data_IF_919792002628
#
_entry.id   IF_919792002628
#
_cell.length_a   1.000
_cell.length_b   1.000
_cell.length_c   1.000
_cell.angle_alpha   90.00
_cell.angle_beta   90.00
_cell.angle_gamma   90.00
#
_symmetry.space_group_name_H-M   'P 1'
#
loop_
_entity.id
_entity.type
_entity.pdbx_description
1 polymer ?
#
# COMPACT_ATOMS: atom_id res chain seq x y z
N UNK A 1 5.77 -8.01 -25.18
CA UNK A 1 5.01 -7.34 -24.33
C UNK A 1 3.91 -7.54 -24.19
N UNK A 2 2.89 -7.89 -23.26
CA UNK A 2 1.44 -8.11 -22.81
C UNK A 2 1.18 -6.76 -22.43
N UNK A 3 0.07 -6.60 -22.67
CA UNK A 3 -1.06 -5.38 -21.90
C UNK A 3 -1.10 -5.85 -20.59
N UNK A 4 -0.90 -6.93 -20.13
CA UNK A 4 -1.26 -7.11 -18.78
C UNK A 4 0.01 -7.29 -18.14
N UNK A 5 0.95 -6.71 -18.44
CA UNK A 5 2.03 -6.01 -17.45
C UNK A 5 2.03 -4.94 -17.14
N UNK A 6 0.65 -4.04 -17.28
CA UNK A 6 0.09 -3.16 -16.84
C UNK A 6 0.09 -3.62 -15.54
N UNK A 7 -0.68 -4.71 -15.59
CA UNK A 7 -1.46 -5.20 -14.11
C UNK A 7 -0.39 -5.75 -13.23
N UNK A 8 0.20 -6.99 -13.70
CA UNK A 8 1.20 -7.56 -13.24
C UNK A 8 2.44 -7.83 -14.54
N UNK A 9 3.52 -7.75 -13.72
CA UNK A 9 4.79 -7.96 -14.51
C UNK A 9 6.18 -8.92 -14.00
N UNK A 10 6.75 -9.71 -15.19
CA UNK A 10 7.79 -10.22 -14.08
C UNK A 10 8.89 -9.80 -14.22
N UNK A 11 9.05 -8.12 -14.92
CA UNK A 11 9.94 -6.93 -14.83
C UNK A 11 9.59 -6.16 -13.94
N UNK A 12 10.66 -5.45 -13.56
CA UNK A 12 10.68 -3.75 -13.12
C UNK A 12 12.14 -3.12 -13.79
N UNK A 13 11.45 -2.10 -14.46
CA UNK A 13 12.31 -0.88 -14.80
C UNK A 13 13.62 0.19 -13.68
N UNK A 14 14.40 -0.98 -13.16
CA UNK A 14 15.01 -0.30 -11.69
C UNK A 14 16.61 0.41 -12.47
N UNK A 15 16.88 1.61 -11.93
CA UNK A 15 17.95 2.31 -11.78
C UNK A 15 18.59 1.91 -10.51
N UNK A 16 19.50 2.40 -9.71
CA UNK A 16 20.15 2.22 -8.44
C UNK A 16 19.62 2.49 -6.97
N UNK A 17 19.18 3.85 -7.36
CA UNK A 17 18.12 4.61 -6.46
C UNK A 17 16.73 3.76 -6.61
N UNK A 18 16.75 3.49 -7.50
CA UNK A 18 14.99 2.20 -6.99
C UNK A 18 15.20 1.14 -6.05
N UNK A 19 16.33 0.56 -6.94
CA UNK A 19 17.07 -0.41 -6.03
C UNK A 19 17.25 -0.35 -4.45
N UNK A 20 17.74 0.50 -4.08
CA UNK A 20 17.76 1.42 -3.02
C UNK A 20 16.16 1.46 -2.04
N UNK A 21 15.50 2.44 -2.95
CA UNK A 21 14.27 2.63 -2.96
C UNK A 21 13.12 1.72 -2.50
N UNK A 22 13.10 0.42 -2.86
CA UNK A 22 12.46 -1.13 -3.15
C UNK A 22 12.84 -1.95 -2.07
N UNK A 23 14.22 -1.61 -2.08
CA UNK A 23 15.30 -2.37 -0.63
C UNK A 23 15.11 -3.88 -1.71
N UNK A 24 15.75 -3.98 -2.90
CA UNK A 24 15.29 -5.06 -3.66
C UNK A 24 17.33 -5.39 -4.24
N UNK A 25 17.84 -4.80 -3.21
CA UNK A 25 19.44 -4.61 -3.44
C UNK A 25 20.20 -6.19 -3.71
N UNK A 26 19.37 -7.28 -2.84
CA UNK A 26 19.49 -9.04 -3.02
C UNK A 26 18.66 -10.18 -3.96
N UNK A 27 17.81 -9.16 -5.03
CA UNK A 27 17.79 -9.72 -6.51
C UNK A 27 18.88 -10.17 -7.39
N UNK A 28 18.18 -11.26 -7.84
CA UNK A 28 19.62 -11.58 -9.01
C UNK A 28 19.28 -10.60 -10.13
N UNK A 29 20.09 -10.46 -11.06
CA UNK A 29 20.04 -9.21 -11.87
C UNK A 29 20.64 -7.99 -11.77
N UNK A 30 20.16 -6.93 -10.22
CA UNK A 30 20.71 -6.39 -9.75
C UNK A 30 21.66 -5.41 -9.49
N UNK A 31 22.33 -6.80 -9.32
CA UNK A 31 24.43 -6.73 -9.13
C UNK A 31 24.45 -5.30 -9.98
N UNK A 32 24.51 -5.39 -11.57
CA UNK A 32 24.51 -4.80 -12.83
C UNK A 32 24.12 -3.22 -12.63
N UNK A 33 22.92 -2.79 -11.94
CA UNK A 33 22.08 -1.71 -11.80
C UNK A 33 22.52 -0.57 -10.80
N UNK A 34 23.53 0.14 -11.62
CA UNK A 34 24.20 1.01 -11.71
C UNK A 34 24.08 2.77 -11.82
N UNK A 35 24.55 3.46 -11.17
CA UNK A 35 23.60 5.03 -11.63
C UNK A 35 22.19 5.36 -12.07
N UNK A 36 21.97 6.30 -12.97
CA UNK A 36 20.46 7.09 -13.09
C UNK A 36 20.03 6.16 -14.44
N UNK A 37 20.50 5.44 -15.05
CA UNK A 37 19.85 4.42 -16.07
C UNK A 37 18.85 3.58 -15.88
N UNK A 38 17.60 3.79 -16.36
CA UNK A 38 16.64 2.21 -15.81
C UNK A 38 16.80 1.67 -16.63
N UNK A 39 17.12 0.24 -16.24
CA UNK A 39 17.20 -1.50 -16.91
C UNK A 39 16.25 -2.30 -16.61
N UNK A 40 15.82 -3.19 -17.11
CA UNK A 40 14.90 -4.02 -17.07
C UNK A 40 15.92 -5.35 -15.67
N UNK A 41 14.99 -5.87 -14.95
CA UNK A 41 15.44 -6.34 -13.92
C UNK A 41 14.43 -6.97 -13.67
N UNK A 42 14.72 -8.81 -13.68
CA UNK A 42 13.49 -9.91 -13.87
C UNK A 42 13.20 -10.14 -12.54
N UNK A 43 11.82 -10.13 -11.97
CA UNK A 43 10.94 -9.86 -10.95
C UNK A 43 10.01 -10.88 -10.11
N UNK A 44 10.17 -11.56 -9.32
CA UNK A 44 8.89 -12.97 -9.02
C UNK A 44 8.50 -12.73 -7.95
N UNK A 45 7.25 -13.13 -7.56
CA UNK A 45 5.67 -12.61 -7.07
C UNK A 45 6.77 -12.47 -4.89
N UNK A 46 7.53 -12.91 -5.00
CA UNK A 46 8.17 -12.68 -3.47
C UNK A 46 8.95 -11.26 -3.45
N UNK A 47 9.22 -10.81 -4.39
CA UNK A 47 9.88 -9.74 -4.34
C UNK A 47 8.79 -8.17 -4.36
N UNK A 48 7.52 -8.40 -4.19
CA UNK A 48 6.43 -7.64 -3.99
C UNK A 48 6.10 -6.38 -5.00
N UNK A 49 7.03 -6.53 -6.33
CA UNK A 49 6.58 -5.63 -7.14
C UNK A 49 6.19 -6.19 -8.70
N UNK A 50 6.29 -5.27 -9.65
CA UNK A 50 5.94 -5.65 -11.02
C UNK A 50 4.18 -5.52 -11.31
N UNK A 51 4.05 -4.22 -12.09
CA UNK A 51 3.03 -3.55 -12.92
C UNK A 51 2.90 -2.57 -12.23
N UNK A 52 2.14 -1.31 -12.58
CA UNK A 52 1.58 -0.21 -11.74
C UNK A 52 1.13 -0.38 -10.63
N UNK A 53 0.08 -1.34 -10.02
CA UNK A 53 -0.48 -1.52 -8.58
C UNK A 53 0.69 -1.59 -7.81
N UNK A 54 2.04 -1.77 -8.02
CA UNK A 54 2.98 -1.82 -7.07
C UNK A 54 4.00 -0.82 -7.02
N UNK A 55 4.13 0.35 -8.28
CA UNK A 55 4.62 1.24 -8.92
C UNK A 55 4.67 2.72 -7.79
N UNK A 56 6.18 2.93 -6.96
CA UNK A 56 5.82 3.98 -6.15
C UNK A 56 5.52 4.98 -6.33
N UNK A 57 5.61 5.69 -7.51
CA UNK A 57 4.79 6.83 -8.20
C UNK A 57 2.70 7.07 -7.96
N UNK A 58 2.54 5.73 -8.66
CA UNK A 58 1.06 5.53 -8.22
C UNK A 58 0.30 5.31 -6.86
N UNK A 59 1.46 4.89 -5.95
CA UNK A 59 1.43 4.52 -4.48
C UNK A 59 1.44 6.21 -4.01
N UNK A 60 2.50 7.51 -4.26
CA UNK A 60 2.54 8.20 -3.52
C UNK A 60 1.60 8.73 -4.09
N UNK A 61 1.01 9.39 -5.72
CA UNK A 61 0.16 9.98 -5.77
C UNK A 61 -1.40 9.59 -5.03
N UNK A 62 -1.44 8.45 -4.83
CA UNK A 62 -2.49 8.19 -4.26
C UNK A 62 -2.70 8.05 -2.70
N UNK A 63 -1.79 8.87 -2.02
CA UNK A 63 -1.64 8.96 -0.65
C UNK A 63 -1.63 10.42 -0.30
N UNK A 64 -1.68 10.57 1.28
CA UNK A 64 -1.57 12.23 1.43
C UNK A 64 -0.14 12.67 1.50
N UNK A 65 0.27 12.19 1.43
CA UNK A 65 2.36 12.21 1.33
C UNK A 65 3.04 12.02 2.48
N UNK A 66 2.51 11.74 3.45
CA UNK A 66 2.88 11.39 4.97
C UNK A 66 2.11 9.76 5.57
N UNK A 67 1.07 9.57 4.90
CA UNK A 67 0.74 8.14 4.96
C UNK A 67 -0.34 7.24 3.90
N UNK A 68 -0.10 6.34 3.62
CA UNK A 68 -0.89 5.16 2.30
C UNK A 68 -2.24 5.78 2.74
N UNK A 69 -2.97 6.06 1.67
CA UNK A 69 -4.95 6.00 1.74
C UNK A 69 -5.52 5.32 1.09
N UNK A 70 -6.14 3.66 1.60
CA UNK A 70 -6.53 2.83 1.01
C UNK A 70 -7.71 3.74 -0.18
N UNK A 71 -8.49 4.35 0.63
CA UNK A 71 -9.78 5.07 -0.34
C UNK A 71 -9.10 5.92 -1.82
N UNK A 72 -7.98 6.30 -1.10
CA UNK A 72 -7.62 7.01 -2.78
C UNK A 72 -7.23 6.07 -3.56
N UNK A 73 -6.23 4.64 -3.43
CA UNK A 73 -6.04 4.05 -3.90
C UNK A 73 -7.19 3.09 -4.67
N UNK A 74 -8.23 2.64 -4.05
CA UNK A 74 -9.01 2.09 -4.06
C UNK A 74 -9.99 2.79 -5.53
N UNK A 75 -9.83 4.41 -5.38
CA UNK A 75 -11.02 5.24 -6.14
C UNK A 75 -10.00 4.76 -7.60
N UNK A 76 -8.44 5.12 -7.78
CA UNK A 76 -7.45 5.35 -8.93
C UNK A 76 -7.68 4.28 -9.12
N UNK A 77 -7.46 2.84 -8.30
CA UNK A 77 -7.71 1.25 -9.31
C UNK A 77 -8.84 1.19 -9.99
N UNK A 78 -9.74 1.25 -9.26
CA UNK A 78 -11.58 1.69 -10.21
C UNK A 78 -11.72 2.22 -11.02
N UNK A 79 -11.39 3.30 -10.85
CA UNK A 79 -11.18 4.15 -12.44
C UNK A 79 -10.65 4.10 -13.47
N UNK A 80 -8.98 4.17 -13.05
CA UNK A 80 -8.05 3.74 -14.29
C UNK A 80 -7.76 2.28 -14.81
N UNK A 81 -8.20 1.62 -13.70
CA UNK A 81 -7.87 0.32 -14.59
C UNK A 81 -9.07 -0.72 -14.76
N UNK A 82 -9.93 -0.34 -14.13
CA UNK A 82 -11.54 -1.12 -13.46
C UNK A 82 -12.43 -0.55 -15.02
N UNK A 83 -12.20 0.97 -15.28
CA UNK A 83 -13.21 1.78 -16.24
C UNK A 83 -14.44 2.02 -14.99
N UNK A 84 -14.34 2.10 -13.90
CA UNK A 84 -15.23 2.21 -13.30
C UNK A 84 -15.79 3.88 -12.34
N UNK A 85 -16.02 4.57 -12.62
CA UNK A 85 -16.60 5.64 -12.34
C UNK A 85 -17.41 5.88 -10.68
N UNK A 86 -16.24 6.60 -9.79
CA UNK A 86 -16.60 6.69 -8.65
C UNK A 86 -16.81 8.00 -7.97
N UNK A 87 -18.53 7.96 -7.47
CA UNK A 87 -19.02 9.15 -7.61
C UNK A 87 -18.51 10.05 -6.23
N UNK A 88 -18.03 11.20 -6.19
CA UNK A 88 -17.36 11.94 -5.08
C UNK A 88 -18.30 11.65 -3.67
N UNK A 89 -17.82 11.79 -2.67
CA UNK A 89 -18.21 12.04 -1.56
C UNK A 89 -19.36 13.00 -1.09
N UNK A 90 -20.52 12.91 -0.55
CA UNK A 90 -21.19 14.11 0.05
C UNK A 90 -20.47 15.37 0.30
N UNK A 91 -20.56 16.67 0.52
CA UNK A 91 -19.68 17.74 0.85
C UNK A 91 -19.65 17.32 2.57
N UNK A 92 -20.46 16.99 3.09
CA UNK A 92 -20.60 17.05 4.80
C UNK A 92 -20.09 15.92 5.26
N UNK A 93 -19.23 14.96 4.49
CA UNK A 93 -18.33 13.52 5.22
C UNK A 93 -17.50 13.84 5.94
N UNK A 94 -17.19 13.66 7.25
CA UNK A 94 -15.95 13.55 8.10
C UNK A 94 -14.98 12.89 6.83
N UNK A 95 -13.80 13.28 6.96
CA UNK A 95 -12.20 12.89 6.65
C UNK A 95 -11.87 11.45 7.50
N UNK A 96 -11.53 10.63 6.86
CA UNK A 96 -10.98 9.72 7.81
C UNK A 96 -9.61 9.70 9.08
N UNK A 97 -9.36 10.61 8.78
CA UNK A 97 -8.18 11.40 9.68
C UNK A 97 -8.95 11.96 11.35
N UNK A 98 -10.11 12.37 10.03
CA UNK A 98 -11.24 12.86 11.73
C UNK A 98 -12.04 11.58 12.58
N UNK A 99 -11.65 10.77 11.53
CA UNK A 99 -12.63 9.68 12.41
C UNK A 99 -11.36 8.74 13.15
N UNK A 100 -10.12 9.00 13.09
CA UNK A 100 -8.77 8.35 14.04
C UNK A 100 -8.71 8.86 15.65
N UNK A 101 -9.48 9.98 16.17
CA UNK A 101 -9.18 11.24 17.23
C UNK A 101 -7.71 11.39 17.19
N UNK A 102 -7.59 12.16 17.75
CA UNK A 102 -6.01 12.85 18.47
C UNK A 102 -5.32 12.08 19.22
N UNK A 103 -5.70 10.94 19.57
CA UNK A 103 -5.13 9.87 20.62
C UNK A 103 -4.11 9.08 19.33
N UNK A 104 -3.02 9.71 19.59
CA UNK A 104 -1.29 8.70 18.58
C UNK A 104 -1.19 7.72 19.78
N UNK A 105 -2.05 7.24 20.69
CA UNK A 105 -1.79 6.02 21.29
C UNK A 105 -2.95 5.09 20.94
N UNK A 106 -3.96 5.09 20.54
CA UNK A 106 -4.62 3.80 20.09
C UNK A 106 -4.70 3.86 18.54
N UNK A 107 -3.48 3.55 17.81
CA UNK A 107 -3.23 3.84 16.07
C UNK A 107 -4.20 2.05 15.91
N UNK A 108 -5.56 2.25 15.71
CA UNK A 108 -6.58 1.28 14.85
C UNK A 108 -5.80 0.80 13.54
N UNK A 109 -6.04 -0.16 13.46
CA UNK A 109 -5.64 -0.91 11.78
C UNK A 109 -6.44 0.37 10.68
N UNK A 110 -6.20 0.19 9.89
CA UNK A 110 -7.02 0.73 8.42
C UNK A 110 -8.06 0.33 8.27
N UNK A 111 -8.16 -1.08 8.72
CA UNK A 111 -9.61 -1.96 8.25
C UNK A 111 -10.33 -1.69 9.39
N UNK A 112 -9.97 -1.65 10.72
CA UNK A 112 -10.87 -1.61 11.91
C UNK A 112 -11.56 0.57 11.84
N UNK A 113 -10.03 0.86 11.00
CA UNK A 113 -10.77 2.37 11.12
C UNK A 113 -11.44 2.83 10.25
N UNK A 114 -11.73 2.06 8.86
CA UNK A 114 -12.47 2.05 8.47
C UNK A 114 -13.64 1.53 8.57
N UNK A 115 -13.70 0.38 9.21
CA UNK A 115 -15.30 -0.13 10.09
C UNK A 115 -15.96 0.84 10.87
N UNK A 116 -14.95 1.54 11.83
CA UNK A 116 -15.81 2.36 12.79
C UNK A 116 -16.31 3.65 12.02
N UNK A 117 -15.52 4.20 10.79
CA UNK A 117 -16.25 5.56 9.93
C UNK A 117 -17.14 4.57 9.40
N UNK A 118 -17.40 3.61 8.84
CA UNK A 118 -18.72 2.96 8.43
C UNK A 118 -19.97 3.11 9.50
N UNK A 119 -19.94 2.32 10.70
CA UNK A 119 -21.05 2.31 11.88
C UNK A 119 -21.62 4.01 12.21
N UNK A 120 -22.82 3.72 12.22
CA UNK A 120 -23.68 4.63 12.39
C UNK A 120 -24.12 5.63 10.87
N UNK A 121 -23.74 5.32 9.94
CA UNK A 121 -24.70 6.17 8.39
C UNK A 121 -24.48 5.14 7.88
N UNK A 122 -25.65 5.03 7.35
CA UNK A 122 -26.08 4.00 6.02
C UNK A 122 -25.24 4.45 4.78
N UNK A 123 -25.38 6.10 4.37
CA UNK A 123 -24.19 6.22 3.12
C UNK A 123 -23.42 6.19 2.91
N UNK A 124 -22.68 6.02 4.44
CA UNK A 124 -21.57 5.73 4.01
C UNK A 124 -20.69 4.10 4.20
N UNK A 125 -21.96 3.52 4.53
CA UNK A 125 -21.21 2.22 4.95
C UNK A 125 -21.89 1.58 3.08
N UNK A 126 -22.56 2.08 2.63
CA UNK A 126 -22.90 1.98 0.78
C UNK A 126 -22.33 2.33 0.13
N UNK A 127 -21.09 2.75 0.43
CA UNK A 127 -19.77 3.57 -0.60
C UNK A 127 -19.16 2.29 -0.49
N UNK A 128 -18.64 2.57 1.08
CA UNK A 128 -17.29 1.91 1.72
C UNK A 128 -17.73 0.43 1.51
N UNK A 129 -18.83 -0.43 1.37
CA UNK A 129 -18.49 -1.89 1.56
C UNK A 129 -18.27 -2.16 0.11
N UNK A 130 -18.21 -1.23 -1.26
CA UNK A 130 -17.98 -1.43 -2.43
C UNK A 130 -16.66 -1.06 -2.79
N UNK A 131 -16.22 -0.36 -2.23
CA UNK A 131 -15.01 0.58 -2.35
C UNK A 131 -13.84 0.25 -1.41
N UNK A 132 -13.48 0.34 -0.30
CA UNK A 132 -12.85 -0.28 0.86
C UNK A 132 -12.20 -1.72 0.27
N UNK A 133 -12.80 -2.95 -0.32
CA UNK A 133 -12.35 -3.61 -0.76
C UNK A 133 -10.98 -4.04 -1.82
N UNK A 134 -11.35 -2.84 -2.54
CA UNK A 134 -10.09 -2.63 -3.74
C UNK A 134 -8.83 -1.69 -2.87
N UNK A 135 -9.09 -0.95 -1.84
CA UNK A 135 -8.15 -0.33 -1.14
C UNK A 135 -7.08 -1.02 -0.34
N UNK A 136 -7.82 -1.76 0.63
CA UNK A 136 -7.22 -2.35 1.72
C UNK A 136 -6.11 -3.26 1.51
N UNK A 137 -5.75 -4.38 0.06
CA UNK A 137 -4.81 -5.36 -0.33
C UNK A 137 -3.66 -4.31 -0.76
N UNK A 138 -3.73 -2.99 -0.74
CA UNK A 138 -2.26 -2.04 -0.92
C UNK A 138 -2.10 -1.58 0.39
N UNK A 139 -2.84 -2.06 1.82
CA UNK A 139 -2.05 -1.59 2.93
C UNK A 139 -0.90 -1.93 3.26
N UNK A 140 0.18 -2.86 2.65
CA UNK A 140 1.35 -3.43 2.50
C UNK A 140 2.55 -2.57 2.10
N UNK A 141 1.64 -1.89 1.63
CA UNK A 141 2.76 -0.45 1.03
C UNK A 141 3.13 0.62 1.76
N UNK A 142 3.62 1.16 2.16
CA UNK A 142 3.96 2.57 2.92
C UNK A 142 3.45 3.71 1.76
N UNK A 143 3.35 4.77 2.45
CA UNK A 143 3.27 5.98 1.94
C UNK A 143 4.29 6.39 0.66
N UNK A 144 5.47 6.07 0.59
CA UNK A 144 6.00 5.91 -0.65
C UNK A 144 6.48 4.99 -1.45
N UNK A 145 5.42 3.89 -1.39
CA UNK A 145 5.25 2.71 -2.44
C UNK A 145 6.38 1.53 -1.71
N UNK A 146 7.03 1.72 -0.73
CA UNK A 146 7.74 0.43 -0.42
C UNK A 146 6.91 -0.47 0.11
N UNK A 147 7.42 -2.25 -0.08
CA UNK A 147 6.27 -3.09 0.52
C UNK A 147 6.94 -3.39 2.12
N UNK A 148 6.30 -2.78 3.14
CA UNK A 148 5.76 -2.99 4.23
C UNK A 148 4.57 -3.98 5.15
N UNK A 149 5.27 -5.11 5.19
CA UNK A 149 4.31 -6.46 5.57
C UNK A 149 3.90 -6.20 7.02
N UNK A 150 4.67 -5.55 8.05
CA UNK A 150 5.00 -5.53 9.50
C UNK A 150 4.74 -4.05 9.97
N UNK A 151 3.76 -3.81 11.25
CA UNK A 151 3.99 -2.42 11.45
C UNK A 151 4.20 -2.82 13.47
N UNK A 152 4.60 -1.76 14.32
CA UNK A 152 4.62 -2.01 15.09
C UNK A 152 3.41 -2.34 15.77
N UNK A 153 3.45 -3.27 16.80
CA UNK A 153 2.03 -3.68 17.98
C UNK A 153 1.60 -2.17 18.02
N UNK A 154 -0.06 -2.38 18.46
CA UNK A 154 -0.61 -1.28 19.47
C UNK A 154 0.46 -1.15 20.50
N UNK A 155 0.64 -0.18 21.29
CA UNK A 155 1.30 0.14 22.98
C UNK A 155 3.13 0.14 22.26
N UNK A 156 3.31 -0.41 21.25
CA UNK A 156 4.87 -0.33 20.96
C UNK A 156 5.51 0.97 21.22
N UNK A 157 6.25 1.36 22.02
CA UNK A 157 7.19 2.82 21.78
C UNK A 157 7.88 2.48 21.06
N UNK A 158 7.64 3.41 19.37
CA UNK A 158 8.35 3.44 18.50
C UNK A 158 9.50 4.61 18.48
N UNK A 159 10.74 4.18 17.82
CA UNK A 159 11.95 5.84 17.56
C UNK A 159 11.16 6.36 16.40
N UNK A 160 11.16 7.67 16.70
CA UNK A 160 11.05 8.17 15.12
C UNK A 160 9.75 8.24 14.67
N UNK A 161 8.90 9.63 15.34
CA UNK A 161 7.21 9.81 14.49
C UNK A 161 7.20 10.26 13.95
N UNK A 162 6.35 9.94 12.58
CA UNK A 162 5.60 10.59 12.09
C UNK A 162 5.93 10.38 9.89
N UNK A 163 7.17 9.62 10.25
CA UNK A 163 7.39 8.77 9.26
C UNK A 163 8.05 7.29 9.07
N UNK A 164 7.60 6.61 7.86
CA UNK A 164 8.06 4.94 8.54
C UNK A 164 9.40 4.97 8.54
N UNK A 165 10.31 5.59 8.35
CA UNK A 165 11.86 6.07 8.94
C UNK A 165 12.45 7.15 8.99
N UNK A 166 11.67 8.33 9.76
CA UNK A 166 11.77 9.20 10.36
C UNK A 166 13.36 8.79 11.65
N UNK A 167 13.62 9.59 11.27
CA UNK A 167 15.25 9.04 12.33
C UNK A 167 15.89 7.74 12.04
N UNK A 168 15.61 7.17 10.83
CA UNK A 168 16.53 5.96 10.57
C UNK A 168 17.27 6.40 9.02
N UNK A 169 18.60 6.57 8.85
CA UNK A 169 19.28 6.54 7.80
C UNK A 169 18.89 5.51 6.17
N UNK A 170 18.04 4.81 6.47
CA UNK A 170 18.06 3.84 5.31
C UNK A 170 16.86 3.14 5.68
N UNK A 171 15.83 2.49 4.61
CA UNK A 171 15.24 1.92 4.94
C UNK A 171 15.40 0.46 5.44
N UNK A 172 16.63 0.15 5.35
CA UNK A 172 17.19 -1.54 5.71
C UNK A 172 17.21 -1.17 7.03
N UNK A 173 17.44 -0.60 7.94
CA UNK A 173 17.98 0.03 8.96
C UNK A 173 16.97 0.23 9.62
N UNK A 174 15.31 0.45 9.13
CA UNK A 174 13.95 0.63 9.49
C UNK A 174 13.75 -0.75 9.59
N UNK A 175 13.95 -1.62 8.77
CA UNK A 175 13.33 -3.05 8.56
C UNK A 175 14.04 -3.81 9.74
N UNK A 176 15.04 -3.75 9.85
CA UNK A 176 15.95 -4.31 10.62
C UNK A 176 15.35 -3.71 12.26
N UNK A 177 15.12 -2.52 12.57
CA UNK A 177 14.30 -2.00 13.54
C UNK A 177 12.96 -2.73 13.88
N UNK A 178 12.80 -2.74 13.02
CA UNK A 178 11.20 -3.50 13.35
C UNK A 178 11.42 -5.00 13.74
N UNK A 179 11.95 -5.68 13.12
CA UNK A 179 12.47 -7.16 13.70
C UNK A 179 12.96 -7.14 15.11
N UNK A 180 13.57 -5.25 15.70
CA UNK A 180 14.02 -6.04 16.87
C UNK A 180 12.56 -5.08 18.06
N UNK A 181 11.94 -4.92 17.54
CA UNK A 181 10.22 -4.73 18.37
C UNK A 181 9.46 -5.62 18.07
N UNK A 182 8.61 -5.19 18.88
CA UNK A 182 6.96 -6.20 19.08
C UNK A 182 6.29 -5.27 17.67
N UNK A 183 6.11 -6.17 16.97
CA UNK A 183 5.58 -6.09 15.61
C UNK A 183 4.11 -6.89 15.27
N UNK A 184 3.31 -6.58 14.46
CA UNK A 184 2.31 -7.52 14.19
C UNK A 184 1.82 -7.29 12.47
N UNK A 185 1.75 -8.15 11.68
CA UNK A 185 1.61 -8.02 10.24
C UNK A 185 0.20 -7.02 10.13
N UNK A 186 0.54 -6.53 8.85
CA UNK A 186 -0.67 -5.85 8.12
C UNK A 186 -1.88 -6.24 7.56
N UNK A 187 -2.68 -5.80 7.93
CA UNK A 187 -3.97 -6.94 7.18
C UNK A 187 -4.47 -5.87 6.07
N UNK A 188 -4.37 -6.68 5.21
CA UNK A 188 -4.36 -6.24 4.24
C UNK A 188 -5.51 -7.44 3.24
N UNK A 189 -6.01 -8.20 4.04
CA UNK A 189 -7.36 -8.89 3.64
C UNK A 189 -8.76 -8.35 2.78
N UNK A 190 -8.96 -8.79 2.52
CA UNK A 190 -10.39 -8.24 1.96
C UNK A 190 -11.08 -9.17 1.10
N UNK A 191 -12.90 -8.91 0.71
CA UNK A 191 -13.41 -9.97 -0.17
C UNK A 191 -14.12 -8.74 -1.17
N UNK A 192 -13.64 -8.97 -2.42
CA UNK A 192 -13.38 -7.98 -3.41
C UNK A 192 -15.27 -7.99 -3.98
N UNK A 193 -16.24 -6.93 -4.61
CA UNK A 193 -17.50 -7.81 -4.96
C UNK A 193 -17.18 -8.01 -5.70
N UNK A 194 -18.62 -8.97 -5.40
CA UNK A 194 -19.09 -10.06 -6.31
C UNK A 194 -17.40 -11.13 -6.87
N UNK A 195 -16.37 -11.22 -5.97
CA UNK A 195 -15.48 -11.71 -6.29
C UNK A 195 -15.11 -12.71 -5.00
N UNK A 196 -13.09 -13.00 -4.81
CA UNK A 196 -13.12 -13.56 -4.34
C UNK A 196 -12.40 -12.89 -2.93
N UNK A 197 -12.38 -13.63 -1.84
CA UNK A 197 -10.95 -13.47 -1.08
C UNK A 197 -9.85 -12.88 -1.00
N UNK A 198 -9.22 -11.96 -1.09
CA UNK A 198 -7.95 -11.41 -1.50
C UNK A 198 -6.85 -11.08 0.04
N UNK A 199 -5.71 -11.36 -0.31
CA UNK A 199 -5.03 -11.15 1.46
C UNK A 199 -3.54 -10.08 0.30
N UNK A 200 -3.41 -9.37 -0.05
CA UNK A 200 -3.08 -8.44 -0.37
C UNK A 200 -2.70 -8.28 -1.99
N UNK A 201 -1.58 -7.37 -2.28
CA UNK A 201 -1.14 -7.14 -3.90
C UNK A 201 -1.47 -8.42 -4.92
N UNK A 202 -0.87 -9.65 -4.37
CA UNK A 202 -0.44 -10.73 -4.86
C UNK A 202 -1.71 -11.39 -5.59
N UNK A 203 -2.75 -11.39 -4.70
CA UNK A 203 -4.15 -11.87 -4.79
C UNK A 203 -4.61 -11.16 -5.35
N UNK A 204 -4.75 -9.63 -5.18
CA UNK A 204 -5.37 -8.71 -6.06
C UNK A 204 -4.99 -8.95 -7.75
N UNK A 205 -3.89 -8.83 -8.03
CA UNK A 205 -3.13 -8.98 -9.50
C UNK A 205 -3.62 -10.11 -9.78
N UNK A 206 -4.10 -11.28 -9.53
CA UNK A 206 -4.30 -12.50 -9.43
C UNK A 206 -5.93 -12.65 -10.07
N UNK A 207 -6.65 -11.88 -9.47
CA UNK A 207 -8.03 -11.67 -9.57
C UNK A 207 -7.95 -10.10 -10.70
N UNK A 208 -7.29 -9.80 -11.39
CA UNK A 208 -7.64 -9.03 -11.91
C UNK A 208 -7.54 -8.99 -13.69
N UNK A 209 -6.65 -10.27 -13.57
CA UNK A 209 -5.62 -10.88 -14.75
C UNK A 209 -7.35 -11.81 -15.41
#
# INVERSE_FOLDING_TARGET
ASVLNVVDSDFAMLNQRLVVHYGVAGIEGVEDVVGHELRPVAIKPEHNLGGVLTHGSVLIGNGTGSAPHPIYRAVWLREAILGDEVKPPPADVPSLSDSAGDSAENALSIKDLLAKHRKGNTSCYECHVRLDPWGIPFERYNAIGQYQPMVPKEGTRVRGVRHPYSGFESFEEYKAYLKSINTEKVQADARVPHGPNVDGMKDLKKHLL
#
